data_IF_946980655497
#
_entry.id   IF_946980655497
#
_cell.length_a   1.000
_cell.length_b   1.000
_cell.length_c   1.000
_cell.angle_alpha   90.00
_cell.angle_beta   90.00
_cell.angle_gamma   90.00
#
_symmetry.space_group_name_H-M   'P 1'
#
loop_
_entity.id
_entity.type
_entity.pdbx_description
1 polymer ?
#
# COMPACT_ATOMS: atom_id res chain seq x y z
N UNK A 1 -3.79 13.61 11.13
CA UNK A 1 -3.36 12.69 10.61
C UNK A 1 -3.22 11.92 9.42
N UNK A 2 -4.41 10.93 9.22
CA UNK A 2 -4.50 10.77 7.78
C UNK A 2 -4.12 10.88 6.81
N UNK A 3 -3.94 12.65 6.21
CA UNK A 3 -3.75 13.46 5.22
C UNK A 3 -2.30 13.08 5.62
N UNK A 4 -1.59 13.71 6.13
CA UNK A 4 0.06 13.72 6.34
C UNK A 4 0.03 12.21 6.04
N UNK A 5 -0.11 10.88 6.55
CA UNK A 5 -0.10 9.76 5.93
C UNK A 5 0.34 9.64 4.60
N UNK A 6 -1.02 9.99 4.13
CA UNK A 6 -1.24 9.98 2.57
C UNK A 6 -0.07 11.07 1.68
N UNK A 7 -0.15 12.01 2.13
CA UNK A 7 1.09 12.92 1.89
C UNK A 7 2.66 12.61 1.80
N UNK A 8 3.12 11.99 2.74
CA UNK A 8 4.21 11.16 2.74
C UNK A 8 4.51 9.72 2.12
N UNK A 9 3.17 9.08 2.26
CA UNK A 9 3.28 8.05 1.23
C UNK A 9 3.08 8.33 -0.30
N UNK A 10 2.59 9.14 -0.58
CA UNK A 10 2.53 10.27 -2.03
C UNK A 10 3.73 10.69 -2.28
N UNK A 11 4.39 11.83 -1.49
CA UNK A 11 6.26 12.24 -1.76
C UNK A 11 6.81 11.13 -1.40
N UNK A 12 6.54 9.89 -0.77
CA UNK A 12 7.80 8.98 -0.90
C UNK A 12 7.61 7.91 -2.57
N UNK A 13 6.47 7.95 -2.70
CA UNK A 13 6.07 7.33 -4.08
C UNK A 13 7.49 8.01 -5.21
N UNK A 14 7.08 9.72 -4.93
CA UNK A 14 7.27 11.19 -6.24
C UNK A 14 8.77 10.59 -6.00
N UNK A 15 9.53 10.47 -4.72
CA UNK A 15 10.83 10.26 -4.67
C UNK A 15 11.42 8.88 -5.49
N UNK A 16 10.73 7.76 -5.12
CA UNK A 16 11.06 6.17 -5.29
C UNK A 16 11.37 6.54 -7.00
N UNK A 17 10.14 7.33 -7.79
CA UNK A 17 9.64 7.28 -8.74
C UNK A 17 11.17 8.30 -9.79
N UNK A 18 11.03 9.58 -9.23
CA UNK A 18 12.39 10.02 -9.64
C UNK A 18 13.72 10.24 -9.24
N UNK A 19 14.10 9.51 -8.43
CA UNK A 19 15.29 9.38 -7.76
C UNK A 19 15.96 8.23 -8.09
N UNK A 20 17.39 8.19 -7.98
CA UNK A 20 18.61 7.30 -7.99
C UNK A 20 18.87 6.14 -7.04
N UNK A 21 18.69 6.89 -5.66
CA UNK A 21 18.44 6.27 -4.69
C UNK A 21 17.30 5.69 -3.75
N UNK A 22 16.62 5.00 -4.48
CA UNK A 22 15.44 4.35 -4.34
C UNK A 22 15.98 3.39 -2.99
N UNK A 23 17.43 2.68 -3.07
CA UNK A 23 17.69 1.68 -2.65
C UNK A 23 18.22 1.59 -0.64
N UNK A 24 18.01 3.42 -0.81
CA UNK A 24 17.55 4.28 0.94
C UNK A 24 16.63 3.48 1.91
N UNK A 25 15.38 3.11 0.92
CA UNK A 25 14.27 2.97 1.66
C UNK A 25 14.65 2.14 2.44
N UNK A 26 14.40 2.13 3.99
CA UNK A 26 14.63 1.42 5.33
C UNK A 26 13.52 1.17 5.99
N UNK A 27 12.42 1.89 5.60
CA UNK A 27 11.10 2.05 6.85
C UNK A 27 10.07 1.19 6.27
N UNK A 28 10.41 0.05 5.12
CA UNK A 28 9.29 -1.21 4.91
C UNK A 28 8.60 -2.14 6.13
N UNK A 29 8.76 -2.25 7.25
CA UNK A 29 8.17 -2.24 8.32
C UNK A 29 6.77 -1.57 8.77
N UNK A 30 6.98 0.04 8.54
CA UNK A 30 5.97 0.51 8.64
C UNK A 30 4.91 0.67 7.58
N UNK A 31 5.37 0.26 6.49
CA UNK A 31 4.12 -0.01 5.05
C UNK A 31 3.42 -1.06 5.43
N UNK A 32 4.15 -2.39 5.88
CA UNK A 32 3.55 -3.56 6.40
C UNK A 32 3.05 -2.85 7.52
N UNK A 33 2.81 -2.53 8.52
CA UNK A 33 1.73 -2.05 9.62
C UNK A 33 1.06 -1.12 8.76
N UNK A 34 1.10 -0.50 8.11
CA UNK A 34 0.11 0.32 7.67
C UNK A 34 -1.04 -0.18 6.63
N UNK A 35 -0.60 -1.21 5.86
CA UNK A 35 -1.59 -2.28 5.50
C UNK A 35 -2.78 -3.17 6.52
N UNK A 36 -2.40 -3.04 7.89
CA UNK A 36 -2.88 -3.41 8.72
C UNK A 36 -4.07 -2.01 9.61
N UNK A 37 -3.95 -1.00 8.44
CA UNK A 37 -5.15 0.54 8.78
C UNK A 37 -6.38 -0.50 8.35
N UNK A 38 -7.86 0.28 9.21
CA UNK A 38 -8.72 -0.31 8.37
C UNK A 38 -9.68 1.19 7.52
N UNK A 39 -8.34 1.77 7.29
CA UNK A 39 -8.67 3.17 6.60
C UNK A 39 -8.19 2.95 5.03
N UNK A 40 -9.32 2.20 4.27
CA UNK A 40 -9.06 1.45 2.72
C UNK A 40 -7.73 2.66 1.77
N UNK A 41 -8.46 3.91 2.25
CA UNK A 41 -7.37 4.76 1.88
C UNK A 41 -5.54 5.32 1.50
N UNK A 42 -5.49 4.54 3.26
CA UNK A 42 -4.47 4.40 3.93
C UNK A 42 -3.44 2.82 3.35
N UNK A 43 -4.52 2.34 2.95
CA UNK A 43 -4.66 0.73 2.55
C UNK A 43 -4.04 0.84 0.85
N UNK A 44 -5.00 1.57 0.09
CA UNK A 44 -4.33 1.97 -1.18
C UNK A 44 -3.09 2.68 -1.25
N UNK A 45 -2.88 3.77 -0.81
CA UNK A 45 -1.65 4.56 -0.70
C UNK A 45 -0.49 3.70 -0.52
N UNK A 46 -0.61 3.00 0.07
CA UNK A 46 0.55 1.71 0.99
C UNK A 46 0.69 0.76 -0.46
N UNK A 47 0.23 0.66 -0.98
CA UNK A 47 -0.50 -0.85 -2.58
C UNK A 47 0.41 0.23 -3.61
N UNK A 48 -0.31 1.37 -3.80
CA UNK A 48 0.24 2.38 -4.64
C UNK A 48 2.09 2.38 -4.54
N UNK A 49 2.44 3.07 -3.45
CA UNK A 49 3.65 3.37 -3.07
C UNK A 49 4.59 1.77 -3.47
N UNK A 50 3.62 0.82 -2.86
CA UNK A 50 4.65 -0.53 -3.50
C UNK A 50 4.87 -1.50 -4.68
N UNK A 51 3.49 -0.64 -5.86
CA UNK A 51 3.68 -0.78 -7.15
C UNK A 51 4.54 0.27 -7.91
N UNK A 52 4.95 1.43 -7.39
CA UNK A 52 5.83 2.15 -7.70
C UNK A 52 7.19 1.36 -7.56
N UNK A 53 7.66 1.04 -6.31
CA UNK A 53 8.94 0.34 -5.87
C UNK A 53 8.81 -1.43 -7.28
N UNK A 54 7.55 -1.73 -7.23
CA UNK A 54 7.87 -3.06 -7.91
C UNK A 54 7.85 -2.88 -9.66
N UNK A 55 7.42 -1.73 -10.07
CA UNK A 55 7.75 -0.94 -11.63
C UNK A 55 9.47 -0.48 -11.45
N UNK A 56 9.92 0.09 -10.41
CA UNK A 56 11.19 1.32 -10.88
C UNK A 56 12.05 0.75 -9.82
N UNK A 57 11.96 -0.24 -8.86
CA UNK A 57 13.14 -0.57 -8.41
C UNK A 57 13.00 -2.63 -8.22
N UNK A 58 14.39 -2.51 -7.75
CA UNK A 58 14.43 -3.88 -7.14
C UNK A 58 14.61 -3.96 -5.91
N UNK A 59 13.71 -2.70 -5.19
CA UNK A 59 13.55 -3.43 -4.00
C UNK A 59 12.79 -4.32 -3.37
N UNK A 60 12.15 -4.77 -3.67
CA UNK A 60 11.35 -6.36 -2.75
C UNK A 60 12.31 -7.09 -3.23
N UNK A 61 12.69 -7.08 -4.05
CA UNK A 61 13.74 -8.00 -4.77
C UNK A 61 14.70 -8.66 -3.51
N UNK A 62 15.44 -7.15 -3.40
CA UNK A 62 16.44 -7.26 -2.29
C UNK A 62 16.05 -7.27 -0.78
N UNK A 63 14.40 -7.53 -0.90
CA UNK A 63 14.26 -7.08 0.89
C UNK A 63 14.68 -8.50 1.23
N UNK A 64 15.30 -7.78 2.99
CA UNK A 64 15.58 -9.70 3.37
C UNK A 64 14.18 -10.26 3.40
N UNK A 65 14.58 -11.99 3.78
CA UNK A 65 13.48 -12.81 3.61
C UNK A 65 11.99 -12.63 4.06
N UNK A 66 12.68 -12.52 5.86
CA UNK A 66 11.29 -12.62 7.17
C UNK A 66 10.65 -11.05 6.46
N UNK A 67 11.41 -9.78 6.30
CA UNK A 67 10.44 -8.99 5.84
C UNK A 67 9.63 -8.76 4.59
N UNK A 68 10.36 -9.56 3.40
CA UNK A 68 9.48 -10.18 2.13
C UNK A 68 8.39 -11.02 2.44
N UNK A 69 8.92 -12.09 3.40
CA UNK A 69 7.45 -12.71 4.13
C UNK A 69 6.51 -12.47 4.44
N UNK A 70 6.85 -11.32 5.50
CA UNK A 70 5.43 -10.09 6.12
C UNK A 70 4.92 -9.76 5.32
N UNK A 71 5.60 -9.21 4.61
CA UNK A 71 5.01 -8.51 3.06
C UNK A 71 4.06 -8.81 2.54
N UNK A 72 4.07 -10.30 1.81
CA UNK A 72 3.90 -11.55 1.35
C UNK A 72 2.85 -11.77 2.16
N UNK A 73 2.62 -12.47 3.20
CA UNK A 73 1.63 -12.64 3.74
C UNK A 73 0.18 -11.83 4.20
N UNK A 74 0.95 -10.62 4.28
CA UNK A 74 0.05 -9.04 4.14
C UNK A 74 -0.59 -9.28 3.13
N UNK A 75 -0.38 -9.12 1.65
CA UNK A 75 -1.24 -8.76 0.63
C UNK A 75 -2.03 -10.24 -0.19
N UNK A 76 -1.75 -11.50 0.60
CA UNK A 76 -2.64 -12.87 0.67
C UNK A 76 -3.43 -12.63 1.24
N UNK A 77 -3.38 -12.34 2.78
CA UNK A 77 -4.42 -11.97 3.71
C UNK A 77 -5.09 -10.55 3.18
N UNK A 78 -4.43 -9.84 2.58
CA UNK A 78 -6.22 -8.50 2.09
C UNK A 78 -6.72 -9.55 0.75
N UNK A 79 -5.91 -10.09 0.18
CA UNK A 79 -6.77 -10.57 -1.23
C UNK A 79 -7.38 -11.63 -0.31
N UNK A 80 -7.26 -12.20 0.36
CA UNK A 80 -8.50 -13.07 0.27
C UNK A 80 -9.06 -12.59 1.40
N UNK A 81 -9.24 -11.29 2.16
CA UNK A 81 -10.39 -10.72 3.08
C UNK A 81 -10.90 -9.45 2.51
N UNK A 82 -10.07 -9.25 0.94
CA UNK A 82 -10.96 -7.65 0.53
C UNK A 82 -12.32 -8.32 -0.35
N UNK A 83 -13.27 -7.58 -0.14
CA UNK A 83 -15.01 -7.78 -0.55
C UNK A 83 -15.57 -8.39 0.34
N UNK A 84 -15.20 -8.85 1.31
CA UNK A 84 -16.13 -9.78 2.74
C UNK A 84 -17.19 -8.99 3.35
N UNK A 85 -18.74 -8.91 2.58
CA UNK A 85 -19.96 -8.62 3.45
C UNK A 85 -19.02 -8.01 4.95
N UNK A 86 -18.11 -8.75 5.81
CA UNK A 86 -18.00 -8.48 7.24
C UNK A 86 -17.29 -7.43 7.15
N UNK A 87 -16.62 -7.10 6.69
CA UNK A 87 -15.34 -6.32 6.08
C UNK A 87 -16.05 -4.55 6.22
N UNK A 88 -17.56 -4.37 5.47
CA UNK A 88 -17.55 -3.07 5.26
C UNK A 88 -17.62 -2.74 4.00
N UNK A 89 -16.94 -3.59 2.78
CA UNK A 89 -16.44 -3.28 1.19
C UNK A 89 -17.43 -4.17 0.60
N UNK A 90 -18.50 -3.95 0.85
CA UNK A 90 -19.85 -4.48 -0.30
C UNK A 90 -19.33 -3.70 -1.60
N UNK A 91 -18.70 -4.86 -2.41
CA UNK A 91 -18.18 -3.70 -3.69
C UNK A 91 -19.53 -3.23 -4.84
N UNK A 92 -20.79 -3.77 -4.25
CA UNK A 92 -21.98 -3.29 -4.61
C UNK A 92 -22.36 -1.67 -4.04
N UNK A 93 -21.66 -1.25 -3.18
CA UNK A 93 -21.45 -0.32 -2.21
C UNK A 93 -20.84 0.83 -3.10
N UNK A 94 -19.58 0.25 -3.47
CA UNK A 94 -18.76 1.13 -4.28
C UNK A 94 -18.86 1.55 -5.84
N UNK A 95 -19.80 1.05 -6.33
CA UNK A 95 -20.46 1.11 -7.54
C UNK A 95 -21.89 1.91 -6.96
N UNK A 96 -21.95 2.13 -6.04
CA UNK A 96 -23.54 3.12 -5.87
C UNK A 96 -22.94 4.35 -5.99
N UNK A 97 -21.57 5.05 -5.68
CA UNK A 97 -21.51 6.11 -5.56
C UNK A 97 -20.90 6.40 -6.96
N UNK A 98 -22.00 6.31 -8.05
CA UNK A 98 -22.16 7.47 -9.14
C UNK A 98 -22.01 9.00 -8.56
N UNK A 99 -21.42 9.38 -9.26
CA UNK A 99 -21.17 11.15 -9.34
C UNK A 99 -22.04 11.92 -9.27
N UNK A 100 -22.09 12.86 -8.30
CA UNK A 100 -22.78 13.87 -8.04
C UNK A 100 -22.24 14.84 -9.13
N UNK A 101 -23.15 15.26 -9.95
CA UNK A 101 -22.96 16.56 -10.93
C UNK A 101 -21.64 17.96 -10.65
#
# INVERSE_FOLDING_TARGET
LKILILDILHFTALLIEHSYSRHLYNSIEYLIMLLQSSDVHIVLGVLSLLYVFSKRSNFITRLQLDKKQALIGRLIFLAETWGGRENGFDLARCCSVRNPE
#
